data_IF_012674010261
#
_entry.id   IF_012674010261
#
_cell.length_a   1.000
_cell.length_b   1.000
_cell.length_c   1.000
_cell.angle_alpha   90.00
_cell.angle_beta   90.00
_cell.angle_gamma   90.00
#
_symmetry.space_group_name_H-M   'P 1'
#
loop_
_entity.id
_entity.type
_entity.pdbx_description
1 polymer ?
#
# COMPACT_ATOMS: atom_id res chain seq x y z
N UNK A 1 -20.00 0.96 -9.31
CA UNK A 1 -21.28 0.35 -8.68
C UNK A 1 -20.97 -1.55 -8.22
N UNK A 2 -20.49 -1.95 -9.36
CA UNK A 2 -20.02 -3.70 -8.90
C UNK A 2 -18.89 -3.71 -8.12
N UNK A 3 -18.00 -2.86 -7.59
CA UNK A 3 -17.14 -3.18 -6.68
C UNK A 3 -17.78 -2.15 -5.38
N UNK A 4 -18.58 -1.78 -5.14
CA UNK A 4 -19.13 -0.99 -4.02
C UNK A 4 -19.56 -1.92 -3.06
N UNK A 5 -20.40 -2.80 -3.62
CA UNK A 5 -21.34 -4.06 -2.97
C UNK A 5 -19.96 -4.88 -2.40
N UNK A 6 -19.25 -5.01 -2.97
CA UNK A 6 -18.18 -6.33 -2.70
C UNK A 6 -17.06 -5.76 -1.59
N UNK A 7 -16.68 -4.57 -1.28
CA UNK A 7 -16.20 -3.25 -0.65
C UNK A 7 -17.12 -3.21 0.80
N UNK A 8 -18.42 -2.93 1.04
CA UNK A 8 -19.03 -2.92 2.04
C UNK A 8 -19.03 -4.33 2.59
N UNK A 9 -19.09 -5.45 1.73
CA UNK A 9 -19.24 -6.99 2.21
C UNK A 9 -18.07 -7.27 2.66
N UNK A 10 -16.80 -6.83 2.57
CA UNK A 10 -15.47 -7.02 3.35
C UNK A 10 -15.59 -6.14 4.12
N UNK A 11 -15.65 -5.18 4.41
CA UNK A 11 -15.49 -3.99 5.87
C UNK A 11 -16.72 -4.80 6.66
N UNK A 12 -17.84 -4.81 6.31
CA UNK A 12 -18.84 -5.67 7.31
C UNK A 12 -18.77 -7.21 7.83
N UNK A 13 -17.48 -7.70 7.49
CA UNK A 13 -17.13 -9.20 7.30
C UNK A 13 -16.40 -9.46 8.77
N UNK A 14 -17.19 -9.45 9.76
CA UNK A 14 -16.50 -9.74 10.98
C UNK A 14 -16.20 -10.84 11.34
N UNK A 15 -16.15 -11.79 10.57
CA UNK A 15 -15.42 -12.94 10.45
C UNK A 15 -14.00 -13.30 10.24
N UNK A 16 -13.60 -12.72 9.36
CA UNK A 16 -12.60 -12.98 8.70
C UNK A 16 -11.73 -12.74 9.70
N UNK A 17 -11.93 -11.83 11.28
CA UNK A 17 -10.89 -12.02 12.07
C UNK A 17 -9.96 -10.60 11.56
N UNK A 18 -10.05 -10.01 10.65
CA UNK A 18 -9.11 -9.10 10.03
C UNK A 18 -9.67 -7.52 10.82
N UNK A 19 -8.40 -6.64 11.12
CA UNK A 19 -8.27 -5.68 11.13
C UNK A 19 -8.74 -4.63 10.33
N UNK A 20 -9.63 -4.26 9.24
CA UNK A 20 -9.08 -3.08 8.00
C UNK A 20 -9.28 -1.90 8.52
N UNK A 21 -8.37 -1.06 8.19
CA UNK A 21 -8.08 0.29 8.67
C UNK A 21 -7.72 0.84 7.31
N UNK A 22 -8.86 2.03 6.85
CA UNK A 22 -8.91 2.54 6.16
C UNK A 22 -8.57 4.78 6.48
N UNK A 23 -7.79 5.08 5.73
CA UNK A 23 -7.78 6.77 5.82
C UNK A 23 -8.54 7.42 6.64
N UNK A 24 -8.18 8.29 7.22
CA UNK A 24 -9.42 9.12 8.31
C UNK A 24 -8.42 11.00 7.58
N UNK A 25 -7.82 10.80 6.71
CA UNK A 25 -7.33 12.18 6.36
C UNK A 25 -6.95 12.11 4.98
N UNK A 26 -6.91 12.45 4.15
CA UNK A 26 -6.22 12.70 2.68
C UNK A 26 -5.52 14.33 2.12
N UNK A 27 -4.96 14.14 1.27
CA UNK A 27 -4.62 15.11 0.34
C UNK A 27 -5.21 15.13 -0.71
N UNK A 28 -5.94 16.00 -1.49
CA UNK A 28 -6.91 16.25 -2.64
C UNK A 28 -5.87 17.32 -3.58
N UNK A 29 -6.25 17.12 -4.45
CA UNK A 29 -5.86 18.16 -5.62
C UNK A 29 -7.06 18.28 -6.58
N UNK A 30 -7.11 19.22 -7.17
CA UNK A 30 -8.33 19.42 -8.83
C UNK A 30 -8.52 18.85 -9.99
N UNK A 31 -7.08 18.30 -10.06
CA UNK A 31 -6.89 17.25 -11.21
C UNK A 31 -5.33 16.33 -10.68
N UNK A 32 -5.45 15.38 -11.50
CA UNK A 32 -4.00 14.32 -11.24
C UNK A 32 -2.90 15.44 -11.70
N UNK A 33 -2.72 16.30 -11.91
CA UNK A 33 -1.80 17.46 -12.42
C UNK A 33 -1.45 18.32 -11.47
N UNK A 34 -2.23 18.79 -10.78
CA UNK A 34 -2.47 19.76 -9.59
C UNK A 34 -0.97 19.46 -8.89
N UNK A 35 -0.57 20.74 -8.63
CA UNK A 35 0.79 21.53 -8.05
C UNK A 35 -0.01 21.55 -6.74
N UNK A 36 -1.39 22.16 -6.33
CA UNK A 36 -1.90 22.69 -5.13
C UNK A 36 -2.36 21.30 -4.71
N UNK A 37 -2.03 21.01 -2.90
CA UNK A 37 -2.63 20.15 -2.16
C UNK A 37 -2.63 20.77 -0.96
N UNK A 38 -4.10 20.23 -1.08
CA UNK A 38 -4.97 20.04 0.26
C UNK A 38 -4.85 19.05 1.18
N UNK A 39 -5.06 19.20 2.50
CA UNK A 39 -5.21 18.29 3.62
C UNK A 39 -6.77 18.37 4.26
N UNK A 40 -7.57 17.43 3.91
CA UNK A 40 -8.93 16.94 3.79
C UNK A 40 -9.05 15.93 5.43
N UNK A 41 -9.82 15.79 6.41
CA UNK A 41 -10.57 14.71 6.86
C UNK A 41 -11.35 14.17 5.56
N UNK A 42 -11.73 12.82 5.67
CA UNK A 42 -13.00 12.05 4.94
C UNK A 42 -14.23 12.78 4.75
N UNK A 43 -14.80 13.36 5.88
CA UNK A 43 -16.25 14.08 5.38
C UNK A 43 -15.85 15.30 4.93
N UNK A 44 -14.05 15.65 4.47
CA UNK A 44 -14.79 17.16 4.26
C UNK A 44 -14.47 16.76 2.60
N UNK A 45 -14.11 16.06 1.80
CA UNK A 45 -13.94 15.74 0.86
C UNK A 45 -14.84 16.44 0.11
N UNK A 46 -14.72 17.63 -0.98
CA UNK A 46 -15.79 17.77 -2.09
C UNK A 46 -15.38 17.11 -3.26
N UNK A 47 -16.98 17.37 -3.77
CA UNK A 47 -17.37 16.45 -4.86
C UNK A 47 -16.41 16.48 -6.44
N UNK A 48 -15.74 17.56 -6.08
CA UNK A 48 -14.67 17.74 -6.98
C UNK A 48 -13.27 17.87 -7.01
N UNK A 49 -12.98 17.42 -5.94
CA UNK A 49 -12.03 17.23 -5.70
C UNK A 49 -11.36 15.34 -5.63
N UNK A 50 -9.87 15.32 -6.08
CA UNK A 50 -9.17 14.11 -6.28
C UNK A 50 -8.47 13.84 -4.95
N UNK A 51 -8.96 12.42 -4.30
CA UNK A 51 -7.90 12.24 -2.96
C UNK A 51 -6.72 11.46 -4.22
N UNK A 52 -5.78 12.19 -3.72
CA UNK A 52 -3.81 12.05 -4.09
C UNK A 52 -2.85 11.36 -3.33
N UNK A 53 -3.28 11.58 -2.19
CA UNK A 53 -2.13 10.84 -0.80
C UNK A 53 -3.10 10.71 0.25
N UNK A 54 -2.63 9.80 1.10
CA UNK A 54 -2.94 9.91 2.62
C UNK A 54 -2.61 10.99 3.33
N UNK A 55 -3.60 11.11 4.35
CA UNK A 55 -3.35 12.34 5.17
C UNK A 55 -2.13 12.47 6.27
N UNK A 56 -1.60 13.08 7.23
CA UNK A 56 -0.26 13.12 8.10
C UNK A 56 -1.24 12.09 9.54
N UNK A 57 -2.37 12.21 9.62
CA UNK A 57 -3.04 11.22 10.61
C UNK A 57 -2.77 10.14 10.34
N UNK A 58 -3.31 9.82 8.85
CA UNK A 58 -3.57 7.89 8.36
C UNK A 58 -1.84 7.89 7.91
N UNK A 59 -0.77 8.07 8.16
CA UNK A 59 0.77 8.45 7.81
C UNK A 59 1.37 7.47 8.80
N UNK A 60 0.75 8.57 10.08
CA UNK A 60 1.16 8.18 11.02
C UNK A 60 1.27 6.91 11.94
N UNK A 61 -0.42 6.49 11.71
CA UNK A 61 -1.10 5.57 11.93
C UNK A 61 -0.43 4.60 11.69
N UNK A 62 -0.30 4.17 10.18
CA UNK A 62 0.33 3.19 9.11
C UNK A 62 1.39 2.65 9.79
N UNK A 63 2.39 4.16 9.21
CA UNK A 63 3.65 3.55 9.84
C UNK A 63 3.91 2.93 11.44
N UNK A 64 3.30 3.38 12.33
CA UNK A 64 3.15 2.82 13.71
C UNK A 64 3.19 1.02 13.70
N UNK A 65 1.46 1.08 12.43
CA UNK A 65 1.44 -0.54 12.36
C UNK A 65 2.44 -1.52 11.57
N UNK A 66 3.56 -1.11 10.93
CA UNK A 66 4.06 -1.21 9.78
C UNK A 66 5.53 -1.39 11.25
N UNK A 67 5.42 -1.31 12.27
CA UNK A 67 7.08 -1.04 13.06
C UNK A 67 5.97 -2.15 14.22
N UNK A 68 4.93 -2.32 14.43
CA UNK A 68 4.70 -3.25 15.39
C UNK A 68 4.38 -4.90 14.81
N UNK A 69 4.21 -4.91 13.59
CA UNK A 69 3.91 -5.90 12.71
C UNK A 69 4.88 -6.90 12.70
N UNK A 70 5.04 -8.48 12.86
CA UNK A 70 5.81 -9.19 12.96
C UNK A 70 6.40 -9.37 11.32
N UNK A 71 5.45 -9.18 10.13
CA UNK A 71 5.59 -9.19 8.67
C UNK A 71 4.68 -8.22 7.73
N UNK A 72 5.01 -7.81 6.89
CA UNK A 72 4.54 -6.73 5.94
C UNK A 72 4.75 -7.53 4.49
N UNK A 73 3.69 -7.23 3.78
CA UNK A 73 3.86 -7.35 2.42
C UNK A 73 2.96 -6.11 1.82
N UNK A 74 3.60 -5.94 0.90
CA UNK A 74 3.00 -4.61 0.62
C UNK A 74 3.25 -4.31 -1.14
N UNK A 75 2.01 -4.05 -1.65
CA UNK A 75 1.63 -3.87 -2.90
C UNK A 75 0.76 -2.32 -3.12
N UNK A 76 1.14 -1.86 -3.90
CA UNK A 76 0.76 -0.70 -4.59
C UNK A 76 0.82 0.75 -3.25
N UNK A 77 1.28 1.93 -4.27
CA UNK A 77 1.66 2.76 -3.82
C UNK A 77 0.46 3.78 -3.10
N UNK A 78 0.35 4.63 -2.02
CA UNK A 78 -0.63 4.76 -1.10
C UNK A 78 -1.17 5.98 -1.61
N UNK A 79 -0.55 6.92 -2.97
CA UNK A 79 -1.06 7.99 -4.01
C UNK A 79 -0.49 7.98 -5.41
N UNK A 80 -0.27 8.97 -5.36
CA UNK A 80 -0.20 8.99 -7.02
C UNK A 80 1.34 9.85 -6.90
N UNK A 81 1.91 8.89 -6.62
CA UNK A 81 3.39 8.93 -6.27
C UNK A 81 4.54 9.57 -6.73
N UNK A 82 4.52 9.63 -8.49
CA UNK A 82 4.79 10.57 -9.44
C UNK A 82 4.67 11.58 -9.39
N UNK A 83 3.87 12.39 -9.06
CA UNK A 83 3.48 13.88 -8.40
C UNK A 83 4.50 14.35 -7.01
N UNK A 84 5.16 15.37 -7.50
CA UNK A 84 5.73 15.47 -5.49
C UNK A 84 5.04 16.06 -4.76
N UNK A 85 3.77 16.37 -5.18
CA UNK A 85 3.32 16.99 -4.40
C UNK A 85 1.83 16.15 -3.43
N UNK A 86 1.75 14.92 -4.18
CA UNK A 86 1.57 13.81 -3.44
C UNK A 86 1.95 12.62 -2.97
N UNK A 87 3.38 12.55 -2.82
CA UNK A 87 3.91 11.12 -3.09
C UNK A 87 4.63 10.77 -1.38
N UNK A 88 3.70 11.68 -0.93
CA UNK A 88 4.26 11.79 1.12
C UNK A 88 4.01 10.58 1.51
N UNK A 89 2.77 10.10 1.41
CA UNK A 89 2.19 9.25 2.16
C UNK A 89 3.12 7.47 2.06
N UNK A 90 3.16 7.48 0.55
CA UNK A 90 4.23 6.53 -0.08
C UNK A 90 5.53 6.42 0.53
N UNK A 91 6.14 7.78 0.50
CA UNK A 91 7.48 7.67 1.06
C UNK A 91 7.30 7.48 2.92
N UNK A 92 6.42 7.92 3.29
CA UNK A 92 6.28 7.39 4.62
C UNK A 92 6.30 6.06 5.33
N UNK A 93 5.75 5.14 4.17
CA UNK A 93 5.29 3.96 4.10
C UNK A 93 7.08 3.29 4.46
N UNK A 94 7.76 3.37 2.70
CA UNK A 94 9.05 3.07 2.69
C UNK A 94 9.84 3.52 4.16
N UNK A 95 10.00 4.59 4.19
CA UNK A 95 10.75 4.90 5.39
C UNK A 95 10.18 3.75 6.60
N UNK A 96 9.29 3.83 6.94
CA UNK A 96 8.83 2.70 7.87
C UNK A 96 9.48 1.84 8.04
N UNK A 97 9.28 1.08 6.75
CA UNK A 97 9.92 -0.26 6.36
C UNK A 97 11.23 -0.34 6.45
N UNK A 98 12.00 0.20 6.03
CA UNK A 98 13.48 0.54 5.96
C UNK A 98 13.72 0.70 7.40
N UNK A 99 13.38 1.26 7.78
CA UNK A 99 13.63 1.64 9.65
C UNK A 99 13.05 0.26 10.57
N UNK A 100 12.14 -0.70 10.18
CA UNK A 100 12.03 -1.51 10.85
C UNK A 100 12.80 -2.57 11.18
N UNK A 101 12.41 -3.38 12.60
CA UNK A 101 13.95 -3.72 13.28
C UNK A 101 12.77 -5.52 13.34
N UNK A 102 13.32 -6.38 12.87
CA UNK A 102 12.72 -7.54 13.18
C UNK A 102 11.31 -8.01 12.50
N UNK A 103 11.32 -6.90 11.77
CA UNK A 103 9.81 -7.21 10.71
C UNK A 103 9.94 -7.74 9.21
N UNK A 104 9.64 -8.89 9.45
CA UNK A 104 9.78 -9.61 7.47
C UNK A 104 9.01 -8.70 6.30
N UNK A 105 9.73 -7.90 5.59
CA UNK A 105 9.32 -7.09 4.66
C UNK A 105 9.26 -7.84 3.14
N UNK A 106 7.85 -7.90 2.58
CA UNK A 106 7.75 -8.64 1.10
C UNK A 106 7.32 -7.49 0.76
N UNK A 107 7.58 -7.02 -0.47
CA UNK A 107 7.59 -5.69 -1.60
C UNK A 107 6.88 -6.58 -3.24
N UNK A 108 6.14 -5.90 -3.27
CA UNK A 108 5.38 -6.39 -5.49
C UNK A 108 5.15 -5.76 -5.76
N UNK A 109 4.58 -5.40 -7.01
CA UNK A 109 3.91 -4.87 -7.95
C UNK A 109 5.08 -3.69 -8.48
N UNK A 110 4.96 -3.81 -9.77
CA UNK A 110 5.71 -2.52 -10.56
C UNK A 110 5.84 -1.31 -10.08
N UNK A 111 4.29 -1.02 -9.92
CA UNK A 111 4.46 0.75 -9.12
C UNK A 111 5.02 0.96 -7.95
N UNK A 112 4.67 0.16 -7.03
CA UNK A 112 5.33 -0.27 -5.64
C UNK A 112 7.23 -0.07 -5.94
N UNK A 113 7.38 -0.97 -6.37
CA UNK A 113 8.89 -1.38 -6.86
C UNK A 113 9.81 0.40 -7.55
N UNK A 114 8.54 0.68 -8.29
CA UNK A 114 9.06 2.20 -9.13
C UNK A 114 9.22 3.44 -7.61
N UNK A 115 8.22 3.19 -6.74
CA UNK A 115 7.90 4.30 -5.52
C UNK A 115 8.84 3.91 -4.88
N UNK A 116 9.46 2.82 -4.33
CA UNK A 116 10.07 2.77 -3.75
C UNK A 116 11.92 3.06 -3.71
N UNK A 117 12.12 3.15 -4.85
CA UNK A 117 13.39 3.48 -5.53
C UNK A 117 14.33 2.06 -4.69
N UNK A 118 14.63 0.66 -5.72
CA UNK A 118 15.34 -0.34 -5.21
C UNK A 118 16.42 0.18 -4.55
N UNK A 119 17.23 0.82 -4.52
CA UNK A 119 18.22 0.81 -4.63
C UNK A 119 18.93 0.97 -2.70
N UNK A 120 17.31 1.85 -1.94
CA UNK A 120 18.05 1.79 -0.98
C UNK A 120 17.56 1.26 0.39
N UNK A 121 15.93 0.28 -0.66
CA UNK A 121 15.72 -0.78 0.96
C UNK A 121 16.25 -2.05 -0.20
N UNK A 122 16.86 -2.56 -0.78
CA UNK A 122 17.26 -4.15 -1.35
C UNK A 122 18.69 -4.37 -0.49
N UNK A 123 19.21 -3.53 0.24
CA UNK A 123 20.26 -3.27 1.04
C UNK A 123 20.08 -4.13 2.54
N UNK A 124 18.76 -3.90 2.45
CA UNK A 124 18.32 -4.34 4.32
C UNK A 124 17.78 -6.39 3.89
N UNK A 125 18.30 -6.77 4.66
CA UNK A 125 18.62 -7.94 5.07
C UNK A 125 17.09 -8.79 5.05
N UNK A 126 16.31 -8.10 5.58
CA UNK A 126 14.76 -8.06 5.81
C UNK A 126 13.85 -7.83 5.31
N UNK A 127 14.15 -7.24 3.61
CA UNK A 127 13.93 -7.07 2.80
C UNK A 127 13.24 -7.98 1.87
N UNK A 128 12.58 -8.38 0.89
CA UNK A 128 12.46 -9.69 -0.33
C UNK A 128 11.47 -8.35 -0.90
N UNK A 129 12.03 -8.05 -2.49
CA UNK A 129 11.49 -7.23 -3.54
C UNK A 129 11.28 -8.16 -4.61
N UNK A 130 9.99 -8.32 -4.61
CA UNK A 130 9.28 -9.10 -5.57
C UNK A 130 9.48 -8.72 -7.33
N UNK A 131 9.69 -9.23 -7.71
CA UNK A 131 9.72 -8.76 -8.83
C UNK A 131 8.55 -9.77 -10.50
N UNK A 132 8.37 -10.70 -9.79
CA UNK A 132 7.10 -11.38 -9.89
C UNK A 132 5.68 -10.63 -10.32
N UNK A 133 5.29 -9.46 -9.87
CA UNK A 133 4.51 -8.92 -10.60
C UNK A 133 2.96 -9.38 -9.99
N UNK A 134 2.17 -9.58 -10.82
CA UNK A 134 0.51 -10.43 -10.84
C UNK A 134 0.75 -11.91 -10.04
N UNK A 135 2.71 -12.51 -10.29
CA UNK A 135 2.46 -13.70 -10.13
C UNK A 135 2.83 -14.18 -8.74
N UNK A 136 3.40 -12.85 -8.02
CA UNK A 136 3.39 -12.96 -6.94
C UNK A 136 1.95 -12.66 -5.75
N UNK A 137 1.15 -11.66 -6.31
CA UNK A 137 -0.02 -11.92 -6.27
C UNK A 137 -1.01 -13.01 -5.97
N UNK A 138 -0.74 -13.47 -7.40
CA UNK A 138 -1.39 -14.82 -7.35
C UNK A 138 -1.10 -15.93 -6.66
N UNK A 139 0.24 -15.91 -6.07
CA UNK A 139 0.50 -17.33 -5.48
C UNK A 139 0.17 -17.11 -4.10
N UNK A 140 -0.09 -15.26 -3.37
CA UNK A 140 -0.57 -15.20 -2.15
C UNK A 140 -2.00 -15.25 -1.93
N UNK A 141 -2.79 -15.60 -3.11
CA UNK A 141 -4.04 -15.49 -2.71
C UNK A 141 -4.27 -17.08 -2.56
N UNK A 142 -3.18 -17.87 -2.94
CA UNK A 142 -3.61 -19.27 -2.91
C UNK A 142 -3.78 -19.96 -4.28
N UNK A 143 -3.25 -18.80 -5.59
CA UNK A 143 -3.86 -20.22 -6.82
C UNK A 143 -2.71 -20.62 -7.51
N UNK A 144 -3.39 -21.57 -7.97
CA UNK A 144 -2.61 -21.89 -8.87
C UNK A 144 -1.67 -21.60 -9.88
N UNK A 145 -0.41 -21.62 -9.95
CA UNK A 145 0.58 -20.86 -10.56
C UNK A 145 0.99 -22.38 -11.56
N UNK A 146 0.56 -22.77 -13.04
CA UNK A 146 1.05 -23.51 -13.69
C UNK A 146 2.64 -23.48 -14.29
N UNK A 147 3.21 -22.68 -13.51
CA UNK A 147 4.99 -22.49 -13.89
C UNK A 147 5.64 -23.02 -12.61
N UNK A 148 5.16 -23.15 -11.71
CA UNK A 148 4.90 -23.81 -10.72
C UNK A 148 5.02 -25.12 -10.25
N UNK A 149 3.52 -25.87 -10.88
CA UNK A 149 3.11 -26.63 -10.06
C UNK A 149 4.41 -27.95 -10.63
N UNK A 150 4.86 -28.38 -11.59
CA UNK A 150 5.93 -28.99 -11.92
C UNK A 150 7.02 -28.89 -10.92
N UNK A 151 7.45 -27.91 -10.13
CA UNK A 151 9.09 -27.48 -9.41
C UNK A 151 8.63 -28.20 -7.78
N UNK A 152 7.04 -27.93 -7.64
CA UNK A 152 6.41 -27.93 -6.21
C UNK A 152 6.08 -29.39 -5.58
N UNK A 153 7.18 -30.76 -5.39
CA UNK A 153 6.35 -31.73 -4.56
C UNK A 153 5.73 -30.97 -3.50
N UNK A 154 4.39 -31.43 -2.94
CA UNK A 154 3.47 -31.01 -1.94
C UNK A 154 3.79 -32.06 -1.39
#
# INVERSE_FOLDING_TARGET
KKHISKTKELLGNKKLGMKIVIPVDVKVGASLESRKAIWRTIDEVKADEYILDIGPRTRRFYTQLVRHAGSVIWNGPLGLFENKHFRSGTRAIVRACANARGVGIIIGGGDTLSAVGRQRLSRKRNVFLSTGGGAMLAFLAGEELPGLEPLIEL
#
